data_IF_479452988062
#
_entry.id   IF_479452988062
#
_cell.length_a   1.000
_cell.length_b   1.000
_cell.length_c   1.000
_cell.angle_alpha   90.00
_cell.angle_beta   90.00
_cell.angle_gamma   90.00
#
_symmetry.space_group_name_H-M   'P 1'
#
loop_
_entity.id
_entity.type
_entity.pdbx_description
1 polymer ?
#
# COMPACT_ATOMS: atom_id res chain seq x y z
N UNK A 1 -6.44 -7.73 -19.91
CA UNK A 1 -6.22 -6.31 -19.05
C UNK A 1 -4.96 -6.04 -18.89
N UNK A 2 -4.95 -4.94 -18.32
CA UNK A 2 -3.93 -4.04 -18.51
C UNK A 2 -2.94 -4.01 -17.11
N UNK A 3 -3.07 -4.90 -16.13
CA UNK A 3 -2.41 -5.11 -15.17
C UNK A 3 -2.17 -4.11 -13.96
N UNK A 4 -3.42 -3.43 -13.94
CA UNK A 4 -3.37 -2.12 -13.03
C UNK A 4 -3.93 -2.75 -11.43
N UNK A 5 -3.86 -1.76 -10.51
CA UNK A 5 -4.39 -2.58 -8.95
C UNK A 5 -6.05 -2.53 -9.17
N UNK A 6 -6.80 -1.21 -9.80
CA UNK A 6 -7.73 -1.86 -10.14
C UNK A 6 -8.15 -3.63 -10.78
N UNK A 7 -7.58 -3.88 -11.91
CA UNK A 7 -7.88 -4.95 -13.43
C UNK A 7 -8.00 -5.52 -12.32
N UNK A 8 -6.28 -5.88 -10.93
CA UNK A 8 -6.44 -7.25 -9.95
C UNK A 8 -7.41 -7.03 -9.01
N UNK A 9 -7.79 -6.16 -8.06
CA UNK A 9 -8.68 -5.48 -7.44
C UNK A 9 -10.25 -6.34 -7.92
N UNK A 10 -10.55 -5.46 -8.83
CA UNK A 10 -11.88 -6.16 -9.81
C UNK A 10 -11.79 -7.95 -9.98
N UNK A 11 -10.57 -8.53 -10.30
CA UNK A 11 -10.76 -10.24 -10.01
C UNK A 11 -11.40 -10.56 -8.62
N UNK A 12 -10.45 -9.73 -7.89
CA UNK A 12 -10.74 -10.18 -6.42
C UNK A 12 -12.83 -10.16 -5.85
N UNK A 13 -12.45 -9.18 -6.40
CA UNK A 13 -14.33 -8.91 -6.29
C UNK A 13 -15.11 -10.14 -7.48
N UNK A 14 -15.05 -10.23 -8.60
CA UNK A 14 -15.47 -11.53 -9.40
C UNK A 14 -15.48 -12.79 -8.48
N UNK A 15 -13.95 -12.85 -7.39
CA UNK A 15 -13.92 -14.40 -6.87
C UNK A 15 -14.53 -14.21 -5.14
N UNK A 16 -15.38 -13.32 -4.87
CA UNK A 16 -16.03 -12.85 -3.71
C UNK A 16 -17.19 -14.57 -3.65
N UNK A 17 -16.95 -15.09 -2.75
CA UNK A 17 -17.80 -16.43 -2.06
C UNK A 17 -17.82 -17.62 -3.04
N UNK A 18 -16.53 -17.72 -3.89
CA UNK A 18 -16.45 -18.66 -4.51
C UNK A 18 -15.69 -19.79 -3.19
N UNK A 19 -15.54 -20.94 -3.49
CA UNK A 19 -15.37 -22.13 -2.72
C UNK A 19 -14.75 -23.11 -3.31
N UNK A 20 -14.51 -22.81 -4.79
CA UNK A 20 -13.54 -24.07 -5.29
C UNK A 20 -12.17 -23.76 -5.52
N UNK A 21 -11.13 -24.01 -4.49
CA UNK A 21 -9.62 -23.65 -4.24
C UNK A 21 -9.24 -24.42 -5.46
N UNK A 22 -9.73 -25.78 -6.04
CA UNK A 22 -8.65 -26.33 -7.37
C UNK A 22 -8.32 -25.91 -8.18
N UNK A 23 -9.70 -25.05 -8.49
CA UNK A 23 -9.36 -23.92 -10.16
C UNK A 23 -8.13 -23.16 -9.96
N UNK A 24 -7.99 -22.41 -8.51
CA UNK A 24 -6.45 -21.56 -8.60
C UNK A 24 -5.02 -22.76 -9.08
N UNK A 25 -5.16 -23.35 -8.81
CA UNK A 25 -4.30 -24.25 -8.98
C UNK A 25 -4.13 -24.77 -10.65
N UNK A 26 -5.38 -25.15 -10.80
CA UNK A 26 -6.02 -25.40 -12.42
C UNK A 26 -5.26 -24.28 -13.27
N UNK A 27 -5.54 -22.99 -12.91
CA UNK A 27 -5.14 -21.97 -13.88
C UNK A 27 -3.50 -21.80 -14.12
N UNK A 28 -2.73 -22.48 -13.25
CA UNK A 28 -1.28 -22.56 -13.28
C UNK A 28 -0.72 -24.40 -14.29
N UNK A 29 -1.68 -24.81 -14.08
CA UNK A 29 -1.67 -26.16 -14.87
C UNK A 29 -0.96 -27.35 -13.76
N UNK A 30 -1.55 -27.24 -12.59
CA UNK A 30 -1.53 -28.00 -11.41
C UNK A 30 -2.87 -28.54 -11.15
N UNK A 31 -2.60 -29.58 -10.58
CA UNK A 31 -4.17 -30.65 -9.55
C UNK A 31 -4.44 -29.97 -8.44
N UNK A 32 -5.62 -30.17 -7.58
CA UNK A 32 -5.63 -29.76 -6.00
C UNK A 32 -4.55 -29.96 -4.87
N UNK A 33 -3.86 -29.19 -4.82
CA UNK A 33 -2.47 -28.99 -3.59
C UNK A 33 -2.88 -29.11 -2.48
N UNK A 34 -4.31 -28.43 -1.65
CA UNK A 34 -5.01 -28.11 -0.83
C UNK A 34 -5.07 -26.91 0.00
N UNK A 35 -4.39 -26.25 -0.02
CA UNK A 35 -4.65 -24.91 0.51
C UNK A 35 -4.37 -24.12 -0.46
N UNK A 36 -5.40 -23.13 -0.51
CA UNK A 36 -5.18 -22.79 -1.85
C UNK A 36 -5.15 -20.99 -1.36
N UNK A 37 -4.74 -19.89 -0.38
CA UNK A 37 -4.75 -18.88 0.14
C UNK A 37 -3.95 -18.60 -0.95
N UNK A 38 -2.63 -18.63 -0.69
CA UNK A 38 -1.16 -17.98 -2.19
C UNK A 38 -2.15 -18.46 -3.21
N UNK A 39 -2.57 -19.61 -4.02
CA UNK A 39 -2.74 -20.15 -5.49
C UNK A 39 -4.08 -18.65 -6.02
N UNK A 40 -5.14 -18.59 -4.37
CA UNK A 40 -6.21 -17.58 -4.98
C UNK A 40 -5.60 -15.76 -5.05
N UNK A 41 -4.52 -15.80 -4.47
CA UNK A 41 -3.96 -14.34 -4.42
C UNK A 41 -3.38 -14.10 -6.27
N UNK A 42 -2.42 -15.16 -6.43
CA UNK A 42 -1.75 -15.51 -7.78
C UNK A 42 -2.68 -15.56 -8.85
N UNK A 43 -3.40 -16.11 -8.80
CA UNK A 43 -4.67 -16.21 -9.87
C UNK A 43 -5.15 -14.45 -10.00
N UNK A 44 -5.72 -14.15 -8.86
CA UNK A 44 -5.72 -12.70 -9.15
C UNK A 44 -5.17 -11.57 -9.64
N UNK A 45 -3.81 -12.08 -9.36
CA UNK A 45 -2.53 -11.07 -9.87
C UNK A 45 -2.44 -11.50 -11.17
N UNK A 46 -2.68 -12.64 -11.39
CA UNK A 46 -2.23 -12.77 -12.66
C UNK A 46 -3.12 -12.63 -14.06
N UNK A 47 -4.70 -12.99 -13.63
CA UNK A 47 -6.05 -12.82 -14.34
C UNK A 47 -5.92 -11.18 -14.40
N UNK A 48 -5.42 -10.18 -13.39
CA UNK A 48 -5.40 -9.15 -13.76
C UNK A 48 -4.72 -8.19 -14.91
N UNK A 49 -3.70 -9.27 -15.02
CA UNK A 49 -2.90 -8.53 -16.04
C UNK A 49 -1.38 -8.23 -15.88
N UNK A 50 -1.26 -8.20 -14.31
CA UNK A 50 -0.05 -7.92 -12.88
C UNK A 50 0.51 -9.01 -13.22
N UNK A 51 1.72 -9.34 -12.63
CA UNK A 51 2.90 -10.34 -11.88
C UNK A 51 3.61 -10.43 -11.13
N UNK A 52 4.03 -10.84 -10.22
CA UNK A 52 4.88 -11.06 -8.92
C UNK A 52 6.22 -11.60 -9.07
N UNK A 53 7.39 -10.82 -7.90
CA UNK A 53 8.31 -11.68 -8.34
C UNK A 53 8.33 -12.52 -7.58
N UNK A 54 7.69 -13.92 -7.24
CA UNK A 54 7.52 -14.57 -6.53
C UNK A 54 7.00 -15.95 -7.27
N UNK A 55 7.89 -16.82 -6.92
CA UNK A 55 8.89 -17.51 -5.57
C UNK A 55 9.70 -16.92 -6.70
N UNK A 56 11.00 -17.37 -5.78
CA UNK A 56 12.77 -16.97 -6.41
C UNK A 56 12.79 -17.78 -7.52
N UNK A 57 13.54 -17.73 -8.66
CA UNK A 57 13.71 -18.50 -10.00
C UNK A 57 14.10 -19.77 -9.78
N UNK A 58 15.17 -19.71 -8.30
CA UNK A 58 15.69 -21.05 -8.35
C UNK A 58 15.42 -21.80 -6.95
N UNK A 59 13.94 -21.23 -6.70
CA UNK A 59 12.93 -21.72 -5.52
C UNK A 59 11.56 -22.20 -6.18
N UNK A 60 11.10 -22.23 -7.47
CA UNK A 60 10.21 -22.57 -8.08
C UNK A 60 9.13 -23.35 -6.97
N UNK A 61 9.04 -24.17 -6.67
CA UNK A 61 8.67 -24.92 -5.74
C UNK A 61 7.48 -24.34 -4.99
N UNK A 62 8.73 -23.09 -4.29
CA UNK A 62 7.40 -21.72 -3.27
C UNK A 62 6.32 -21.51 -3.65
N UNK A 63 5.95 -21.90 -5.20
CA UNK A 63 5.40 -20.90 -6.07
C UNK A 63 3.60 -20.31 -4.83
N UNK A 64 2.99 -21.67 -4.35
CA UNK A 64 1.99 -21.60 -3.54
C UNK A 64 2.52 -21.36 -2.31
N UNK A 65 3.61 -21.15 -1.66
CA UNK A 65 4.15 -21.21 -0.09
C UNK A 65 3.82 -20.05 0.27
N UNK A 66 3.14 -19.07 1.33
CA UNK A 66 3.39 -17.50 1.60
C UNK A 66 4.48 -17.30 2.09
N UNK A 67 5.11 -16.21 1.46
CA UNK A 67 6.19 -14.90 1.75
C UNK A 67 6.21 -15.37 3.27
N UNK A 68 7.29 -15.49 4.05
CA UNK A 68 7.70 -14.81 5.08
C UNK A 68 9.09 -13.64 4.57
N UNK A 69 9.64 -12.73 6.16
CA UNK A 69 10.69 -11.80 6.15
C UNK A 69 11.85 -12.20 5.51
N UNK A 70 11.92 -13.17 5.89
CA UNK A 70 13.45 -14.16 5.36
C UNK A 70 13.64 -14.46 3.91
N UNK A 71 12.29 -15.33 3.48
CA UNK A 71 12.45 -15.74 1.94
C UNK A 71 12.28 -14.61 1.18
N UNK A 72 11.92 -13.29 0.91
CA UNK A 72 11.28 -12.13 0.36
C UNK A 72 12.66 -11.29 0.48
N UNK A 73 13.29 -11.02 -0.72
CA UNK A 73 14.37 -10.24 -0.82
C UNK A 73 13.63 -9.06 -0.19
N UNK A 74 15.16 -8.48 0.57
CA UNK A 74 15.11 -7.27 1.06
C UNK A 74 14.54 -6.32 0.68
N UNK A 75 14.48 -5.47 -0.84
CA UNK A 75 13.89 -4.54 -1.29
C UNK A 75 12.01 -4.79 -1.68
N UNK A 76 11.57 -6.11 -1.30
CA UNK A 76 10.31 -6.45 -2.13
C UNK A 76 9.70 -6.59 -0.62
N UNK A 77 9.93 -6.68 0.52
CA UNK A 77 9.30 -6.64 1.63
C UNK A 77 9.01 -5.36 2.19
N UNK A 78 7.36 -5.41 2.58
CA UNK A 78 6.48 -4.04 3.37
C UNK A 78 6.31 -4.35 4.37
N UNK A 79 6.96 -3.73 5.04
CA UNK A 79 6.45 -3.70 6.45
C UNK A 79 5.21 -3.54 7.10
N UNK A 80 4.80 -3.47 8.42
CA UNK A 80 3.05 -3.59 8.01
C UNK A 80 2.89 -1.98 7.68
N UNK A 81 3.53 -0.52 8.20
CA UNK A 81 2.96 0.13 8.23
C UNK A 81 3.43 1.01 6.28
N UNK A 82 4.05 0.22 5.80
CA UNK A 82 4.53 0.21 4.18
C UNK A 82 3.20 -0.35 3.41
N UNK A 83 2.52 -0.56 3.51
CA UNK A 83 1.40 -1.57 3.01
C UNK A 83 0.52 -0.22 2.51
N UNK A 84 -0.13 -0.65 1.42
CA UNK A 84 -0.83 0.10 0.37
C UNK A 84 -2.07 -0.29 0.15
N UNK A 85 -2.71 0.12 -0.62
CA UNK A 85 -3.81 -0.58 -1.60
C UNK A 85 -3.29 -1.26 -2.59
N UNK A 86 -3.59 -3.13 -2.87
CA UNK A 86 -3.06 -3.45 -3.35
C UNK A 86 -2.13 -4.49 -3.05
N UNK A 87 -1.56 -4.41 -2.25
CA UNK A 87 -0.18 -4.98 -1.98
C UNK A 87 -0.68 -6.41 -1.65
N UNK A 88 0.01 -7.60 -1.64
CA UNK A 88 -0.50 -8.68 -0.82
C UNK A 88 -0.03 -8.32 0.84
N UNK A 89 -0.82 -8.93 1.57
CA UNK A 89 -0.66 -9.08 3.05
C UNK A 89 -0.60 -10.51 3.75
N UNK A 90 0.28 -10.66 4.03
CA UNK A 90 0.62 -11.76 4.97
C UNK A 90 0.44 -11.60 6.37
N UNK A 91 -0.28 -12.99 7.21
CA UNK A 91 -0.13 -13.02 8.62
C UNK A 91 0.53 -14.15 9.32
N UNK A 92 0.54 -13.63 10.01
CA UNK A 92 1.06 -15.07 11.31
C UNK A 92 -0.21 -14.31 12.59
N UNK A 93 -0.30 -15.68 13.04
CA UNK A 93 -1.46 -16.04 14.29
C UNK A 93 -1.15 -16.29 15.23
N UNK A 94 -0.10 -16.95 15.06
CA UNK A 94 0.78 -17.71 16.58
C UNK A 94 2.09 -16.62 17.02
N UNK A 95 2.69 -15.90 16.06
CA UNK A 95 3.66 -15.27 16.44
C UNK A 95 4.92 -15.89 16.55
N UNK A 96 4.98 -16.98 15.56
CA UNK A 96 6.19 -17.19 15.54
C UNK A 96 7.06 -16.74 14.13
N UNK A 97 6.56 -15.70 13.34
CA UNK A 97 7.43 -14.95 12.37
C UNK A 97 7.17 -15.59 10.89
N UNK A 98 6.67 -16.66 11.11
CA UNK A 98 6.47 -17.41 9.88
C UNK A 98 4.80 -16.94 8.98
N UNK A 99 4.79 -16.84 7.66
CA UNK A 99 3.39 -16.71 6.88
C UNK A 99 2.45 -17.48 6.89
N UNK A 100 1.15 -17.41 7.62
CA UNK A 100 0.41 -18.46 8.12
C UNK A 100 -0.74 -18.15 7.04
N UNK A 101 -1.19 -17.03 6.41
CA UNK A 101 -2.03 -16.65 6.04
C UNK A 101 -1.70 -15.16 4.71
N UNK A 102 -2.12 -15.27 3.76
CA UNK A 102 -2.19 -14.17 2.74
C UNK A 102 -3.33 -13.50 2.09
N UNK A 103 -3.38 -12.46 2.11
CA UNK A 103 -4.47 -11.25 1.47
C UNK A 103 -3.84 -10.21 0.75
N UNK A 104 -4.90 -9.93 -0.21
CA UNK A 104 -4.93 -8.60 -0.75
C UNK A 104 -5.73 -7.59 -0.13
N UNK A 105 -4.21 -6.35 -0.09
CA UNK A 105 -4.91 -5.50 0.54
C UNK A 105 -5.69 -4.67 -0.63
N UNK A 106 -7.16 -4.25 -0.09
CA UNK A 106 -8.05 -3.60 -0.62
C UNK A 106 -8.41 -2.14 0.07
N UNK A 107 -8.16 -1.72 1.57
CA UNK A 107 -8.04 -0.21 2.03
C UNK A 107 -6.85 -0.51 2.74
N UNK A 108 -6.28 0.36 3.11
CA UNK A 108 -5.51 0.64 4.33
C UNK A 108 -6.07 1.49 5.69
N UNK A 109 -6.16 0.98 6.80
CA UNK A 109 -7.69 2.06 7.94
C UNK A 109 -6.22 2.30 9.39
N UNK A 110 -6.76 2.74 10.24
CA UNK A 110 -6.16 3.23 11.27
C UNK A 110 -5.82 2.17 12.33
N UNK A 111 -6.77 1.33 12.28
CA UNK A 111 -6.92 -0.31 12.61
C UNK A 111 -6.27 -1.48 11.96
N UNK A 112 -6.23 -1.28 10.98
CA UNK A 112 -5.67 -2.24 10.12
C UNK A 112 -5.92 -2.09 8.48
N UNK A 113 -6.48 -3.94 7.87
CA UNK A 113 -6.71 -3.40 6.39
C UNK A 113 -7.89 -4.08 6.60
N UNK A 114 -8.47 -3.98 5.64
CA UNK A 114 -9.66 -3.86 4.52
C UNK A 114 -8.97 -5.16 3.47
N UNK A 115 -9.27 -6.16 3.44
CA UNK A 115 -8.44 -7.07 2.72
C UNK A 115 -9.25 -8.15 2.00
N UNK A 116 -9.26 -8.79 0.57
CA UNK A 116 -9.38 -9.97 0.00
C UNK A 116 -8.80 -11.03 -0.07
N UNK A 117 -9.79 -12.16 0.57
CA UNK A 117 -8.21 -13.26 1.01
C UNK A 117 -9.53 -14.50 0.38
N UNK A 118 -8.57 -15.71 -0.39
CA UNK A 118 -9.31 -16.74 -0.51
C UNK A 118 -8.38 -17.70 0.30
N UNK A 119 -9.15 -18.70 0.83
CA UNK A 119 -9.25 -20.15 1.72
C UNK A 119 -9.41 -19.99 3.11
N UNK A 120 -10.55 -18.67 3.90
CA UNK A 120 -10.66 -17.95 4.60
C UNK A 120 -11.88 -18.36 4.97
N UNK A 121 -12.44 -18.74 6.48
CA UNK A 121 -13.63 -18.98 7.10
C UNK A 121 -14.56 -20.63 6.94
N UNK A 122 -15.19 -20.92 7.49
CA UNK A 122 -15.58 -22.06 7.77
C UNK A 122 -17.37 -21.85 7.11
N UNK A 123 -17.67 -22.56 5.91
CA UNK A 123 -16.86 -23.22 5.33
C UNK A 123 -15.46 -22.18 4.28
N UNK A 124 -14.63 -22.80 4.07
CA UNK A 124 -13.48 -21.88 3.14
C UNK A 124 -13.86 -21.64 2.33
N UNK A 125 -13.78 -19.95 1.88
CA UNK A 125 -14.41 -19.01 0.34
C UNK A 125 -13.30 -17.78 0.33
N UNK A 126 -13.73 -17.21 -0.83
CA UNK A 126 -12.95 -15.86 -1.09
C UNK A 126 -13.69 -15.05 -0.42
N UNK A 127 -13.13 -14.30 0.57
CA UNK A 127 -13.67 -13.48 1.42
C UNK A 127 -13.19 -12.22 1.17
N UNK A 128 -13.94 -11.30 1.92
CA UNK A 128 -13.51 -10.06 2.38
C UNK A 128 -13.63 -9.89 4.37
N UNK A 129 -12.26 -9.45 4.37
CA UNK A 129 -12.05 -9.57 5.74
C UNK A 129 -11.33 -7.79 6.35
N UNK A 130 -11.72 -7.95 7.34
CA UNK A 130 -10.88 -6.68 8.23
C UNK A 130 -9.96 -7.84 9.36
N UNK A 131 -8.78 -6.98 8.92
CA UNK A 131 -7.17 -7.41 10.22
C UNK A 131 -7.04 -6.52 10.93
N UNK A 132 -6.46 -6.44 11.73
CA UNK A 132 -5.87 -5.33 12.91
C UNK A 132 -4.38 -5.52 12.43
N UNK A 133 -3.94 -4.89 13.22
CA UNK A 133 -2.63 -4.39 13.42
C UNK A 133 -1.20 -5.89 13.42
N UNK A 134 -1.67 -6.05 14.57
CA UNK A 134 -1.22 -7.21 15.60
C UNK A 134 -1.12 -8.84 14.46
N UNK A 135 -1.93 -8.97 13.77
CA UNK A 135 -1.83 -9.70 13.09
C UNK A 135 -1.34 -10.03 11.47
N UNK A 136 -1.01 -9.02 11.18
CA UNK A 136 -0.12 -8.23 10.23
C UNK A 136 1.02 -8.82 10.50
N UNK A 137 2.29 -9.31 9.65
CA UNK A 137 3.75 -9.38 9.36
C UNK A 137 4.30 -8.85 8.71
N UNK A 138 3.71 -8.43 7.53
CA UNK A 138 3.95 -7.56 6.32
C UNK A 138 3.49 -7.93 5.34
N UNK A 139 4.31 -7.31 4.01
CA UNK A 139 3.49 -8.07 2.66
C UNK A 139 4.70 -7.87 1.30
N UNK A 140 4.07 -8.03 0.28
CA UNK A 140 4.75 -7.71 -1.02
C UNK A 140 3.93 -6.40 -2.13
N UNK A 141 4.62 -6.22 -2.66
CA UNK A 141 3.75 -5.38 -3.93
C UNK A 141 3.67 -5.87 -5.25
N UNK A 142 2.72 -6.63 -5.80
CA UNK A 142 3.00 -7.19 -7.02
C UNK A 142 3.38 -5.81 -8.46
N UNK A 143 3.68 -6.24 -9.23
CA UNK A 143 4.04 -5.73 -9.87
C UNK A 143 2.72 -4.91 -11.45
N UNK A 144 2.55 -4.17 -10.87
CA UNK A 144 1.52 -3.25 -11.77
C UNK A 144 2.04 -2.46 -12.81
N UNK A 145 1.19 -2.21 -13.95
CA UNK A 145 1.66 -1.38 -14.80
C UNK A 145 1.10 0.23 -14.55
N UNK A 146 0.27 -0.01 -13.39
CA UNK A 146 0.05 1.62 -13.20
C UNK A 146 0.76 1.32 -11.44
N UNK A 147 1.89 2.06 -11.56
CA UNK A 147 2.55 1.83 -10.33
C UNK A 147 1.50 2.55 -9.33
N UNK A 148 1.77 1.67 -8.00
CA UNK A 148 0.95 2.40 -7.26
C UNK A 148 1.34 3.95 -7.10
N UNK A 149 0.60 4.68 -7.20
CA UNK A 149 0.52 6.30 -6.69
C UNK A 149 0.87 6.29 -5.31
N UNK A 150 1.58 7.19 -5.21
CA UNK A 150 2.01 7.30 -3.53
C UNK A 150 0.02 7.33 -2.54
N UNK A 151 0.46 7.38 -1.51
CA UNK A 151 -0.54 7.18 -0.64
C UNK A 151 -1.10 8.39 0.35
N UNK A 152 -2.14 9.11 0.14
CA UNK A 152 -1.77 10.04 1.76
C UNK A 152 -2.31 9.26 2.95
N UNK A 153 -2.04 9.37 4.42
CA UNK A 153 -1.82 9.02 4.80
C UNK A 153 -1.93 9.72 6.15
N UNK A 154 -3.16 9.52 7.05
CA UNK A 154 -3.21 9.98 8.60
C UNK A 154 -3.30 9.48 9.63
N UNK A 155 -2.41 10.48 10.31
CA UNK A 155 -2.41 9.18 11.54
C UNK A 155 -2.11 10.86 12.58
N UNK A 156 -2.87 10.65 13.92
CA UNK A 156 -2.73 11.65 14.78
C UNK A 156 -3.24 13.12 14.19
N UNK A 157 -3.89 13.25 13.53
CA UNK A 157 -4.82 14.06 12.55
C UNK A 157 -3.14 14.96 12.06
N UNK A 158 -2.63 14.61 11.66
CA UNK A 158 -1.43 15.05 10.83
C UNK A 158 -1.85 14.07 9.62
N UNK A 159 -0.92 14.30 8.44
CA UNK A 159 -0.66 13.70 6.93
C UNK A 159 0.53 13.55 6.60
N UNK A 160 0.66 12.46 5.54
CA UNK A 160 2.23 12.09 5.50
C UNK A 160 1.84 11.23 3.88
N UNK A 161 2.83 11.92 3.11
CA UNK A 161 2.59 11.01 1.98
C UNK A 161 3.68 9.88 1.72
N UNK A 162 3.40 8.31 1.53
CA UNK A 162 3.79 7.37 1.26
C UNK A 162 4.05 7.04 -0.42
N UNK A 163 5.02 6.90 -0.89
CA UNK A 163 5.52 6.53 -2.31
C UNK A 163 5.43 5.07 -2.57
N UNK A 164 4.98 4.57 -3.85
CA UNK A 164 4.71 3.30 -3.98
C UNK A 164 5.89 2.03 -3.20
N UNK A 165 7.01 2.66 -3.36
CA UNK A 165 7.68 2.31 -2.97
C UNK A 165 8.14 1.95 -1.48
N UNK A 166 7.20 2.78 -0.96
CA UNK A 166 6.70 2.45 0.75
C UNK A 166 7.86 3.86 1.13
N UNK A 167 8.46 4.71 0.58
CA UNK A 167 9.62 5.80 0.92
C UNK A 167 8.69 6.91 1.02
N UNK A 168 9.10 8.11 2.01
CA UNK A 168 8.78 9.14 2.07
C UNK A 168 9.18 10.57 1.98
N UNK A 169 9.07 11.31 1.71
CA UNK A 169 9.84 12.82 1.98
C UNK A 169 10.17 13.52 3.10
N UNK A 170 11.11 13.50 3.61
CA UNK A 170 11.04 14.36 4.57
C UNK A 170 12.11 15.62 4.32
N UNK A 171 11.67 17.06 5.08
CA UNK A 171 12.40 17.76 5.00
C UNK A 171 12.85 19.00 3.66
N UNK A 172 11.42 18.40 2.80
CA UNK A 172 11.55 19.20 1.39
C UNK A 172 10.65 19.02 0.37
N UNK A 173 10.43 19.42 -0.55
CA UNK A 173 9.11 19.67 -1.57
C UNK A 173 9.16 18.40 -2.07
N UNK A 174 7.70 18.17 -2.30
CA UNK A 174 7.42 16.73 -3.11
C UNK A 174 5.95 17.54 -4.00
N UNK A 175 5.86 17.24 -5.22
CA UNK A 175 4.99 17.55 -6.20
C UNK A 175 4.04 16.14 -6.54
N UNK A 176 2.78 16.25 -6.14
CA UNK A 176 1.61 15.03 -5.56
C UNK A 176 0.67 15.74 -6.45
N UNK A 177 0.41 14.97 -7.12
CA UNK A 177 -1.10 15.63 -8.58
C UNK A 177 -1.08 16.95 -8.71
N UNK A 178 0.11 17.14 -8.97
CA UNK A 178 0.55 18.95 -9.61
C UNK A 178 0.25 19.95 -8.87
N UNK A 179 0.54 19.54 -7.38
CA UNK A 179 0.31 20.45 -6.56
C UNK A 179 1.83 20.12 -5.39
N UNK A 180 2.41 21.20 -4.72
CA UNK A 180 3.72 21.20 -4.39
C UNK A 180 3.41 21.29 -2.72
N UNK A 181 3.70 20.14 -2.09
CA UNK A 181 4.48 19.86 -0.81
C UNK A 181 5.14 20.16 0.00
N UNK A 182 5.21 20.56 0.98
CA UNK A 182 6.17 20.72 2.38
C UNK A 182 6.56 19.28 3.37
N UNK A 183 7.18 18.87 3.73
CA UNK A 183 7.36 17.51 4.54
C UNK A 183 8.53 18.02 5.13
N UNK A 184 8.27 17.88 6.85
CA UNK A 184 8.81 18.24 7.87
C UNK A 184 10.10 16.97 8.05
N UNK A 185 10.80 17.18 9.18
CA UNK A 185 12.46 16.32 8.95
C UNK A 185 11.46 14.76 9.61
N UNK A 186 10.43 14.93 9.93
CA UNK A 186 9.95 13.15 10.15
C UNK A 186 8.77 12.82 9.48
N UNK A 187 8.98 13.51 8.35
CA UNK A 187 7.93 13.37 6.74
C UNK A 187 6.34 13.80 7.50
N UNK A 188 6.11 14.35 8.26
CA UNK A 188 4.82 15.13 8.14
C UNK A 188 4.51 16.25 7.51
N UNK A 189 3.26 16.38 6.63
CA UNK A 189 3.04 17.20 5.38
C UNK A 189 2.73 18.76 6.44
N UNK A 190 3.54 19.43 6.04
CA UNK A 190 2.78 21.37 6.95
C UNK A 190 2.00 21.56 6.28
N UNK A 191 1.38 22.53 6.72
CA UNK A 191 -0.36 22.65 6.11
C UNK A 191 -0.30 24.13 7.28
N UNK A 192 -1.34 25.07 6.85
CA UNK A 192 -1.67 26.35 7.34
C UNK A 192 -0.38 27.10 7.99
N UNK A 193 0.78 27.46 7.26
CA UNK A 193 2.26 28.00 7.58
C UNK A 193 2.82 28.06 6.61
N UNK A 194 3.83 29.11 6.57
CA UNK A 194 4.95 29.51 5.47
C UNK A 194 6.08 28.56 6.11
N UNK A 195 6.95 28.29 5.02
CA UNK A 195 7.77 27.41 4.93
C UNK A 195 9.24 28.63 4.37
N UNK A 196 10.49 28.88 4.49
CA UNK A 196 11.68 28.52 4.29
C UNK A 196 12.48 27.92 3.92
N UNK A 197 12.60 27.46 2.48
CA UNK A 197 13.46 26.43 2.50
C UNK A 197 15.13 26.76 2.08
N UNK A 198 15.46 28.40 2.43
CA UNK A 198 16.61 28.77 1.95
C UNK A 198 16.54 29.41 0.46
N UNK A 199 15.66 29.34 -0.57
CA UNK A 199 15.17 29.82 -1.65
C UNK A 199 14.44 30.98 -1.28
N UNK A 200 13.46 30.97 -0.67
CA UNK A 200 12.60 31.74 -0.40
C UNK A 200 11.34 30.95 1.00
N UNK A 201 10.02 32.30 1.17
CA UNK A 201 8.64 32.04 1.70
C UNK A 201 8.37 31.41 0.97
N UNK A 202 7.37 30.31 1.63
CA UNK A 202 6.37 30.21 0.68
C UNK A 202 4.91 29.76 1.45
N UNK A 203 4.17 29.46 1.28
CA UNK A 203 2.48 29.92 2.18
C UNK A 203 2.46 28.32 1.84
N UNK A 204 1.53 28.30 2.90
CA UNK A 204 1.11 26.35 2.66
C UNK A 204 -0.21 26.60 2.74
N UNK A 205 -1.62 26.39 2.13
CA UNK A 205 -2.82 26.52 2.66
C UNK A 205 -3.42 25.16 3.79
N UNK A 206 -4.63 25.09 3.79
CA UNK A 206 -5.36 24.43 5.11
C UNK A 206 -4.56 22.91 4.62
N UNK A 207 -5.12 22.67 3.39
CA UNK A 207 -4.83 21.75 2.55
C UNK A 207 -3.21 20.79 2.44
N UNK A 208 -2.68 21.77 3.18
CA UNK A 208 -0.93 22.08 2.57
C UNK A 208 -0.59 21.64 1.55
N UNK A 209 -1.07 21.88 0.14
CA UNK A 209 -0.81 22.57 -0.99
C UNK A 209 -0.08 24.09 -0.47
N UNK A 210 1.14 24.54 -1.60
CA UNK A 210 1.56 25.51 -1.96
C UNK A 210 0.34 26.54 -2.54
N UNK A 211 0.31 27.41 -1.78
CA UNK A 211 -0.47 28.88 -2.58
C UNK A 211 0.18 29.60 -3.78
N UNK A 212 -0.25 29.59 -4.62
CA UNK A 212 0.66 30.00 -5.98
C UNK A 212 0.45 31.63 -5.97
N UNK A 213 -0.82 31.95 -5.53
CA UNK A 213 -1.49 33.87 -6.00
C UNK A 213 -0.94 34.47 -4.79
N UNK A 214 -0.42 34.16 -3.71
CA UNK A 214 -0.21 34.44 -2.23
C UNK A 214 0.53 36.03 -2.56
N UNK A 215 -0.05 37.15 -2.85
CA UNK A 215 0.50 38.22 -2.80
C UNK A 215 1.67 38.22 -0.81
N UNK A 216 2.55 38.05 -0.59
CA UNK A 216 3.50 38.49 0.59
C UNK A 216 3.62 39.97 0.88
N UNK A 217 3.15 40.64 1.46
CA UNK A 217 3.52 41.67 2.34
C UNK A 217 3.92 41.41 3.33
N UNK A 218 5.40 41.85 3.39
CA UNK A 218 5.93 42.14 4.37
C UNK A 218 5.79 43.33 5.10
N UNK A 219 5.67 42.87 6.39
CA UNK A 219 5.27 44.37 7.17
C UNK A 219 5.93 45.10 7.40
N UNK A 220 5.82 46.10 8.12
CA UNK A 220 7.30 47.11 8.21
C UNK A 220 8.26 47.22 8.95
N UNK A 221 7.75 45.80 9.94
CA UNK A 221 8.73 45.51 11.59
C UNK A 221 9.51 44.07 11.14
N UNK A 222 9.39 43.80 10.10
CA UNK A 222 10.17 42.90 9.96
C UNK A 222 9.11 41.29 10.29
N UNK A 223 8.01 41.27 10.79
CA UNK A 223 6.95 40.30 10.98
C UNK A 223 6.53 39.94 9.75
N UNK A 224 6.46 38.70 9.28
CA UNK A 224 5.04 38.24 8.38
C UNK A 224 3.95 38.09 9.33
N UNK A 225 3.16 38.89 8.48
CA UNK A 225 2.08 39.49 8.87
C UNK A 225 0.91 38.10 8.41
N UNK A 226 -0.35 37.79 9.17
CA UNK A 226 -1.06 36.44 8.92
C UNK A 226 -1.33 36.78 7.38
N UNK A 227 -1.54 36.16 6.54
CA UNK A 227 -1.85 35.75 5.52
C UNK A 227 -3.74 36.33 5.33
N UNK A 228 -4.14 37.28 4.62
CA UNK A 228 -5.34 37.41 4.56
C UNK A 228 -5.78 36.98 3.35
N UNK A 229 -6.85 35.78 2.79
CA UNK A 229 -7.25 35.69 1.91
C UNK A 229 -8.11 35.94 1.06
#
# INVERSE_FOLDING_TARGET
MSGTVEDVLRVTDEELGNANGAKYFEYFGYGDLGDWCMASQLYCIYKGGATLDWPPADEPWKRFVVPDKHDCPPRKWLDPQQLVRGALVFFDWDGDTWGDHVGMVKSVQDWGCVTREGNTGNPAEFRERHREWNVILGGMMPNYTDAPRGQWIKRDGRWWYRHADGSYTTNGWEQIDGKWYYFDNAGWMLASTCVNDGTGWYALGASGAMLTDVKTHTAHDGRYGALEL
#
